data_IF_842247613080
#
_entry.id   IF_842247613080
#
_cell.length_a   1.000
_cell.length_b   1.000
_cell.length_c   1.000
_cell.angle_alpha   90.00
_cell.angle_beta   90.00
_cell.angle_gamma   90.00
#
_symmetry.space_group_name_H-M   'P 1'
#
loop_
_entity.id
_entity.type
_entity.pdbx_description
1 polymer ?
2 non-polymer ?
3 water ?
#
# COMPACT_ATOMS: atom_id res chain seq x y z
N UNK A 1 -30.40 -6.86 3.41
CA UNK A 1 -30.11 -7.58 4.67
C UNK A 1 -29.57 -8.98 4.43
N UNK A 2 -29.49 -9.41 3.17
CA UNK A 2 -28.89 -10.71 2.87
C UNK A 2 -27.58 -10.52 2.16
N UNK A 3 -26.89 -11.63 1.93
CA UNK A 3 -25.60 -11.66 1.25
C UNK A 3 -24.75 -10.39 1.28
N UNK A 4 -24.15 -10.09 2.44
CA UNK A 4 -23.27 -8.93 2.56
C UNK A 4 -21.88 -9.46 2.25
N UNK A 5 -21.68 -10.73 2.60
CA UNK A 5 -20.41 -11.42 2.38
C UNK A 5 -19.92 -11.29 0.95
N UNK A 6 -20.68 -11.86 0.02
CA UNK A 6 -20.33 -11.81 -1.40
C UNK A 6 -20.03 -10.39 -1.84
N UNK A 7 -20.82 -9.44 -1.36
CA UNK A 7 -20.62 -8.04 -1.71
C UNK A 7 -19.36 -7.49 -1.05
N UNK A 8 -19.12 -7.88 0.19
CA UNK A 8 -17.95 -7.41 0.92
C UNK A 8 -16.68 -7.81 0.16
N UNK A 9 -16.70 -8.99 -0.44
CA UNK A 9 -15.56 -9.48 -1.20
C UNK A 9 -15.24 -8.54 -2.35
N UNK A 10 -16.27 -8.13 -3.07
CA UNK A 10 -16.07 -7.23 -4.20
C UNK A 10 -15.56 -5.89 -3.72
N UNK A 11 -16.16 -5.39 -2.65
CA UNK A 11 -15.76 -4.12 -2.08
C UNK A 11 -14.30 -4.18 -1.69
N UNK A 12 -13.92 -5.26 -1.02
CA UNK A 12 -12.55 -5.44 -0.58
C UNK A 12 -11.60 -5.51 -1.76
N UNK A 13 -12.00 -6.24 -2.79
CA UNK A 13 -11.17 -6.37 -3.97
C UNK A 13 -10.90 -5.00 -4.58
N UNK A 14 -11.92 -4.16 -4.65
CA UNK A 14 -11.72 -2.85 -5.23
C UNK A 14 -10.87 -2.00 -4.29
N UNK A 15 -11.00 -2.23 -2.99
CA UNK A 15 -10.21 -1.48 -2.02
C UNK A 15 -8.76 -1.83 -2.25
N UNK A 16 -8.50 -3.12 -2.42
CA UNK A 16 -7.14 -3.58 -2.66
C UNK A 16 -6.62 -3.00 -3.97
N UNK A 17 -7.46 -3.00 -5.00
CA UNK A 17 -7.05 -2.47 -6.30
C UNK A 17 -6.72 -0.99 -6.17
N UNK A 18 -7.58 -0.27 -5.46
CA UNK A 18 -7.39 1.15 -5.25
C UNK A 18 -6.09 1.39 -4.52
N UNK A 19 -5.87 0.62 -3.46
CA UNK A 19 -4.67 0.76 -2.66
C UNK A 19 -3.45 0.40 -3.49
N UNK A 20 -3.53 -0.71 -4.21
CA UNK A 20 -2.40 -1.12 -5.04
C UNK A 20 -2.00 0.01 -5.99
N UNK A 21 -2.99 0.74 -6.51
CA UNK A 21 -2.71 1.84 -7.42
C UNK A 21 -1.85 2.88 -6.73
N UNK A 22 -2.22 3.21 -5.50
CA UNK A 22 -1.47 4.18 -4.73
C UNK A 22 -0.09 3.64 -4.42
N UNK A 23 -0.04 2.39 -4.00
CA UNK A 23 1.22 1.75 -3.67
C UNK A 23 2.16 1.73 -4.86
N UNK A 24 1.64 1.34 -6.02
CA UNK A 24 2.47 1.29 -7.21
C UNK A 24 2.94 2.68 -7.60
N UNK A 25 2.06 3.67 -7.46
CA UNK A 25 2.43 5.03 -7.80
C UNK A 25 3.49 5.50 -6.81
N UNK A 26 3.37 5.07 -5.56
CA UNK A 26 4.35 5.45 -4.57
C UNK A 26 5.66 4.81 -4.92
N UNK A 27 5.60 3.59 -5.42
CA UNK A 27 6.82 2.89 -5.78
C UNK A 27 7.48 3.62 -6.93
N UNK A 28 6.69 4.05 -7.90
CA UNK A 28 7.24 4.77 -9.03
C UNK A 28 7.88 6.04 -8.51
N UNK A 29 7.22 6.66 -7.54
CA UNK A 29 7.75 7.87 -6.95
C UNK A 29 9.10 7.61 -6.31
N UNK A 30 9.19 6.52 -5.56
CA UNK A 30 10.44 6.16 -4.90
C UNK A 30 11.52 5.79 -5.90
N UNK A 31 11.14 5.10 -6.96
CA UNK A 31 12.11 4.72 -7.97
C UNK A 31 12.63 5.97 -8.65
N UNK A 32 11.75 6.93 -8.84
CA UNK A 32 12.13 8.18 -9.47
C UNK A 32 13.11 8.93 -8.58
N UNK A 33 12.83 8.97 -7.28
CA UNK A 33 13.70 9.67 -6.34
C UNK A 33 15.06 9.01 -6.19
N UNK A 34 15.13 7.73 -6.51
CA UNK A 34 16.38 7.00 -6.39
C UNK A 34 16.84 6.48 -7.74
N UNK A 35 16.40 7.16 -8.80
CA UNK A 35 16.75 6.76 -10.16
C UNK A 35 18.25 6.61 -10.35
N UNK A 36 19.02 7.52 -9.78
CA UNK A 36 20.48 7.46 -9.90
C UNK A 36 21.04 6.20 -9.28
N UNK A 37 20.33 5.68 -8.28
CA UNK A 37 20.76 4.48 -7.59
C UNK A 37 20.14 3.23 -8.19
N UNK A 38 19.38 3.40 -9.26
CA UNK A 38 18.75 2.27 -9.90
C UNK A 38 17.41 1.88 -9.31
N UNK A 39 16.73 2.83 -8.67
CA UNK A 39 15.44 2.49 -8.10
C UNK A 39 15.55 2.29 -6.61
N UNK A 40 14.41 2.33 -5.93
CA UNK A 40 14.39 2.20 -4.49
C UNK A 40 14.88 0.86 -3.97
N UNK A 41 14.56 -0.21 -4.70
CA UNK A 41 14.98 -1.55 -4.32
C UNK A 41 16.49 -1.65 -4.33
N UNK A 42 17.10 -1.21 -5.42
CA UNK A 42 18.55 -1.26 -5.50
C UNK A 42 19.14 -0.26 -4.52
N UNK A 43 18.45 0.86 -4.32
CA UNK A 43 18.93 1.87 -3.38
C UNK A 43 18.91 1.30 -1.97
N UNK A 44 17.95 0.42 -1.71
CA UNK A 44 17.81 -0.20 -0.41
C UNK A 44 18.62 -1.48 -0.33
N UNK A 45 19.27 -1.84 -1.43
CA UNK A 45 20.05 -3.07 -1.49
C UNK A 45 19.16 -4.24 -1.06
N UNK A 46 17.94 -4.26 -1.58
CA UNK A 46 16.98 -5.30 -1.27
C UNK A 46 16.38 -5.93 -2.52
N UNK A 47 15.79 -7.11 -2.35
CA UNK A 47 15.14 -7.80 -3.44
C UNK A 47 13.88 -6.98 -3.66
N UNK A 48 13.55 -6.69 -4.92
CA UNK A 48 12.38 -5.89 -5.22
C UNK A 48 11.07 -6.62 -4.96
N UNK A 49 10.15 -5.94 -4.28
CA UNK A 49 8.84 -6.49 -3.99
C UNK A 49 7.91 -5.94 -5.05
N UNK A 50 7.06 -6.81 -5.59
CA UNK A 50 6.13 -6.42 -6.64
C UNK A 50 4.67 -6.75 -6.31
N UNK A 51 3.78 -6.16 -7.11
CA UNK A 51 2.34 -6.36 -7.00
C UNK A 51 1.97 -7.64 -7.75
N UNK A 52 0.79 -8.20 -7.48
CA UNK A 52 0.34 -9.43 -8.13
C UNK A 52 0.02 -9.21 -9.61
N UNK A 53 -0.35 -10.29 -10.29
CA UNK A 53 -0.67 -10.21 -11.71
C UNK A 53 -2.16 -10.43 -11.97
N UNK B 1 -20.81 -17.01 -6.11
CA UNK B 1 -20.74 -18.44 -5.83
C UNK B 1 -19.88 -18.72 -4.61
N UNK B 2 -20.21 -19.79 -3.88
CA UNK B 2 -19.47 -20.17 -2.68
C UNK B 2 -18.00 -20.43 -2.96
N UNK B 3 -17.71 -21.36 -3.86
CA UNK B 3 -16.33 -21.68 -4.19
C UNK B 3 -15.63 -20.43 -4.70
N UNK B 4 -16.37 -19.59 -5.42
CA UNK B 4 -15.83 -18.35 -5.96
C UNK B 4 -15.44 -17.44 -4.80
N UNK B 5 -16.31 -17.37 -3.80
CA UNK B 5 -16.04 -16.54 -2.63
C UNK B 5 -14.74 -17.00 -1.96
N UNK B 6 -14.58 -18.32 -1.85
CA UNK B 6 -13.38 -18.88 -1.23
C UNK B 6 -12.15 -18.48 -2.04
N UNK B 7 -12.25 -18.61 -3.36
CA UNK B 7 -11.16 -18.25 -4.25
C UNK B 7 -10.88 -16.75 -4.16
N UNK B 8 -11.95 -15.96 -4.09
CA UNK B 8 -11.80 -14.51 -3.99
C UNK B 8 -11.01 -14.19 -2.73
N UNK B 9 -11.38 -14.82 -1.62
CA UNK B 9 -10.70 -14.60 -0.36
C UNK B 9 -9.23 -15.00 -0.47
N UNK B 10 -8.99 -16.14 -1.10
CA UNK B 10 -7.63 -16.64 -1.27
C UNK B 10 -6.77 -15.66 -2.04
N UNK B 11 -7.21 -15.30 -3.24
CA UNK B 11 -6.45 -14.37 -4.05
C UNK B 11 -6.28 -13.03 -3.35
N UNK B 12 -7.35 -12.51 -2.76
CA UNK B 12 -7.24 -11.22 -2.09
C UNK B 12 -6.26 -11.27 -0.94
N UNK B 13 -6.18 -12.42 -0.29
CA UNK B 13 -5.26 -12.57 0.82
C UNK B 13 -3.85 -12.50 0.26
N UNK B 14 -3.64 -13.18 -0.86
CA UNK B 14 -2.34 -13.19 -1.51
C UNK B 14 -2.01 -11.79 -2.03
N UNK B 15 -3.03 -11.07 -2.46
CA UNK B 15 -2.82 -9.72 -2.98
C UNK B 15 -2.42 -8.81 -1.83
N UNK B 16 -3.07 -8.98 -0.69
CA UNK B 16 -2.77 -8.16 0.47
C UNK B 16 -1.32 -8.34 0.90
N UNK B 17 -0.91 -9.59 1.08
CA UNK B 17 0.46 -9.84 1.51
C UNK B 17 1.48 -9.35 0.50
N UNK B 18 1.19 -9.52 -0.78
CA UNK B 18 2.10 -9.06 -1.81
C UNK B 18 2.19 -7.54 -1.76
N UNK B 19 1.04 -6.88 -1.70
CA UNK B 19 1.02 -5.43 -1.65
C UNK B 19 1.73 -4.96 -0.39
N UNK B 20 1.45 -5.63 0.72
CA UNK B 20 2.05 -5.26 1.99
C UNK B 20 3.57 -5.25 1.85
N UNK B 21 4.11 -6.23 1.14
CA UNK B 21 5.56 -6.30 0.96
C UNK B 21 6.06 -5.07 0.23
N UNK B 22 5.33 -4.66 -0.81
CA UNK B 22 5.72 -3.49 -1.57
C UNK B 22 5.63 -2.26 -0.69
N UNK B 23 4.55 -2.18 0.08
CA UNK B 23 4.34 -1.04 0.96
C UNK B 23 5.42 -0.92 2.01
N UNK B 24 5.74 -2.04 2.65
CA UNK B 24 6.75 -2.02 3.69
C UNK B 24 8.09 -1.64 3.07
N UNK B 25 8.32 -2.10 1.85
CA UNK B 25 9.58 -1.77 1.19
C UNK B 25 9.58 -0.29 0.87
N UNK B 26 8.43 0.22 0.45
CA UNK B 26 8.34 1.63 0.14
C UNK B 26 8.60 2.40 1.41
N UNK B 27 8.10 1.88 2.52
CA UNK B 27 8.31 2.54 3.79
C UNK B 27 9.79 2.54 4.14
N UNK B 28 10.49 1.43 3.91
CA UNK B 28 11.92 1.40 4.20
C UNK B 28 12.64 2.37 3.28
N UNK B 29 12.15 2.47 2.05
CA UNK B 29 12.74 3.38 1.09
C UNK B 29 12.58 4.80 1.59
N UNK B 30 11.38 5.12 2.05
CA UNK B 30 11.13 6.46 2.53
C UNK B 30 11.92 6.75 3.80
N UNK B 31 12.07 5.75 4.67
CA UNK B 31 12.81 5.96 5.89
C UNK B 31 14.27 6.20 5.57
N UNK B 32 14.74 5.55 4.51
CA UNK B 32 16.12 5.72 4.12
C UNK B 32 16.30 7.13 3.57
N UNK B 33 15.40 7.54 2.69
CA UNK B 33 15.49 8.87 2.09
C UNK B 33 15.36 10.00 3.10
N UNK B 34 14.78 9.70 4.25
CA UNK B 34 14.62 10.73 5.27
C UNK B 34 15.28 10.32 6.57
N UNK B 35 16.29 9.46 6.47
CA UNK B 35 16.98 8.99 7.66
C UNK B 35 17.50 10.14 8.51
N UNK B 36 18.03 11.17 7.84
CA UNK B 36 18.57 12.34 8.52
C UNK B 36 17.49 13.09 9.28
N UNK B 37 16.25 12.93 8.84
CA UNK B 37 15.12 13.59 9.47
C UNK B 37 14.44 12.68 10.48
N UNK B 38 15.02 11.51 10.71
CA UNK B 38 14.45 10.58 11.66
C UNK B 38 13.47 9.58 11.08
N UNK B 39 13.43 9.47 9.76
CA UNK B 39 12.50 8.53 9.18
C UNK B 39 11.36 9.32 8.59
N UNK B 40 10.55 8.67 7.78
CA UNK B 40 9.48 9.39 7.12
C UNK B 40 8.41 9.87 8.06
N UNK B 41 8.15 9.09 9.10
CA UNK B 41 7.15 9.49 10.07
C UNK B 41 7.55 10.72 10.84
N UNK B 42 8.80 10.74 11.30
CA UNK B 42 9.28 11.91 12.02
C UNK B 42 9.38 13.08 11.07
N UNK B 43 9.79 12.81 9.83
CA UNK B 43 9.91 13.87 8.85
C UNK B 43 8.52 14.42 8.59
N UNK B 44 7.53 13.54 8.57
CA UNK B 44 6.16 13.95 8.32
C UNK B 44 5.54 14.58 9.55
N UNK B 45 6.20 14.39 10.69
CA UNK B 45 5.69 14.91 11.94
C UNK B 45 4.33 14.28 12.18
N UNK B 46 4.24 12.97 11.97
CA UNK B 46 2.98 12.28 12.20
C UNK B 46 3.19 11.03 13.02
N UNK B 47 2.08 10.52 13.53
CA UNK B 47 2.09 9.28 14.28
C UNK B 47 2.45 8.27 13.19
N UNK B 48 3.37 7.37 13.48
CA UNK B 48 3.76 6.42 12.45
C UNK B 48 2.72 5.34 12.28
N UNK B 49 2.64 4.85 11.05
CA UNK B 49 1.74 3.77 10.74
C UNK B 49 2.64 2.57 10.51
N UNK B 50 2.27 1.47 11.14
CA UNK B 50 3.00 0.23 11.05
C UNK B 50 2.08 -0.80 10.48
N UNK B 51 2.67 -1.84 9.91
CA UNK B 51 1.89 -2.93 9.38
C UNK B 51 2.54 -4.22 9.81
N UNK B 52 2.09 -4.78 10.93
CA UNK B 52 2.64 -6.04 11.43
C UNK B 52 1.53 -7.08 11.47
N UNK B 53 1.79 -8.24 10.87
CA UNK B 53 0.82 -9.34 10.79
C UNK B 53 -0.32 -9.00 9.85
N UNK C 1 -22.12 -16.20 17.81
CA UNK C 1 -21.64 -17.32 17.00
C UNK C 1 -22.03 -17.28 15.53
N UNK C 2 -21.30 -16.50 14.75
CA UNK C 2 -21.52 -16.41 13.31
C UNK C 2 -20.12 -16.42 12.72
N UNK C 3 -19.84 -15.62 11.69
CA UNK C 3 -18.49 -15.61 11.11
C UNK C 3 -17.98 -16.98 10.68
N UNK C 4 -18.39 -17.45 9.50
CA UNK C 4 -17.93 -18.74 9.02
C UNK C 4 -16.68 -18.57 8.16
N UNK C 5 -16.76 -17.68 7.17
CA UNK C 5 -15.64 -17.39 6.29
C UNK C 5 -15.36 -15.89 6.39
N UNK C 6 -16.27 -15.20 7.07
CA UNK C 6 -16.18 -13.76 7.27
C UNK C 6 -15.12 -13.44 8.31
N UNK C 7 -14.53 -14.47 8.90
CA UNK C 7 -13.48 -14.27 9.89
C UNK C 7 -12.21 -13.90 9.12
N UNK C 8 -12.09 -14.44 7.92
CA UNK C 8 -10.94 -14.16 7.07
C UNK C 8 -11.17 -12.80 6.43
N UNK C 9 -12.44 -12.45 6.25
CA UNK C 9 -12.80 -11.17 5.66
C UNK C 9 -12.51 -10.05 6.65
N UNK C 10 -12.78 -10.30 7.92
CA UNK C 10 -12.54 -9.30 8.95
C UNK C 10 -11.04 -9.06 9.13
N UNK C 11 -10.27 -10.14 9.18
CA UNK C 11 -8.84 -10.02 9.35
C UNK C 11 -8.23 -9.28 8.16
N UNK C 12 -8.76 -9.54 6.97
CA UNK C 12 -8.27 -8.89 5.76
C UNK C 12 -8.62 -7.41 5.76
N UNK C 13 -9.81 -7.07 6.25
CA UNK C 13 -10.21 -5.68 6.28
C UNK C 13 -9.27 -4.93 7.21
N UNK C 14 -8.91 -5.57 8.32
CA UNK C 14 -8.00 -4.96 9.28
C UNK C 14 -6.67 -4.73 8.59
N UNK C 15 -6.20 -5.73 7.86
CA UNK C 15 -4.93 -5.62 7.15
C UNK C 15 -5.00 -4.52 6.11
N UNK C 16 -6.10 -4.47 5.38
CA UNK C 16 -6.25 -3.45 4.36
C UNK C 16 -6.28 -2.05 4.94
N UNK C 17 -7.13 -1.83 5.94
CA UNK C 17 -7.24 -0.53 6.55
C UNK C 17 -5.91 -0.07 7.10
N UNK C 18 -5.18 -1.00 7.70
CA UNK C 18 -3.88 -0.69 8.27
C UNK C 18 -2.87 -0.40 7.19
N UNK C 19 -2.89 -1.23 6.15
CA UNK C 19 -1.96 -1.06 5.06
C UNK C 19 -2.22 0.29 4.42
N UNK C 20 -3.49 0.60 4.21
CA UNK C 20 -3.85 1.88 3.61
C UNK C 20 -3.25 3.02 4.42
N UNK C 21 -3.29 2.90 5.75
CA UNK C 21 -2.73 3.93 6.60
C UNK C 21 -1.27 4.12 6.27
N UNK C 22 -0.57 3.01 6.10
CA UNK C 22 0.85 3.09 5.79
C UNK C 22 1.06 3.67 4.41
N UNK C 23 0.26 3.20 3.47
CA UNK C 23 0.36 3.67 2.10
C UNK C 23 0.09 5.15 1.97
N UNK C 24 -0.94 5.64 2.66
CA UNK C 24 -1.28 7.05 2.59
C UNK C 24 -0.19 7.88 3.23
N UNK C 25 0.37 7.35 4.31
CA UNK C 25 1.45 8.06 4.97
C UNK C 25 2.66 8.04 4.06
N UNK C 26 2.84 6.93 3.34
CA UNK C 26 3.97 6.88 2.42
C UNK C 26 3.72 7.90 1.34
N UNK C 27 2.45 8.05 0.96
CA UNK C 27 2.12 9.02 -0.07
C UNK C 27 2.40 10.41 0.44
N UNK C 28 2.01 10.69 1.67
CA UNK C 28 2.28 12.01 2.21
C UNK C 28 3.79 12.20 2.27
N UNK C 29 4.50 11.12 2.58
CA UNK C 29 5.95 11.22 2.63
C UNK C 29 6.50 11.57 1.26
N UNK C 30 5.99 10.91 0.23
CA UNK C 30 6.45 11.18 -1.12
C UNK C 30 6.07 12.56 -1.59
N UNK C 31 4.86 13.00 -1.25
CA UNK C 31 4.45 14.33 -1.67
C UNK C 31 5.29 15.35 -0.95
N UNK C 32 5.68 15.04 0.27
CA UNK C 32 6.53 15.96 1.02
C UNK C 32 7.87 16.03 0.32
N UNK C 33 8.45 14.88 0.03
CA UNK C 33 9.74 14.84 -0.63
C UNK C 33 9.76 15.49 -1.99
N UNK C 34 8.67 15.33 -2.74
CA UNK C 34 8.62 15.87 -4.08
C UNK C 34 7.77 17.11 -4.23
N UNK C 35 7.66 17.88 -3.16
CA UNK C 35 6.88 19.10 -3.17
C UNK C 35 7.36 20.03 -4.29
N UNK C 36 8.67 20.07 -4.51
CA UNK C 36 9.24 20.94 -5.54
C UNK C 36 8.71 20.59 -6.91
N UNK C 37 8.21 19.37 -7.05
CA UNK C 37 7.68 18.91 -8.32
C UNK C 37 6.17 18.88 -8.27
N UNK C 38 5.61 19.49 -7.24
CA UNK C 38 4.16 19.53 -7.09
C UNK C 38 3.57 18.27 -6.51
N UNK C 39 4.39 17.47 -5.84
CA UNK C 39 3.88 16.24 -5.27
C UNK C 39 4.33 15.07 -6.11
N UNK C 40 4.15 13.87 -5.60
CA UNK C 40 4.61 12.69 -6.31
C UNK C 40 3.84 12.42 -7.60
N UNK C 41 2.55 12.71 -7.61
CA UNK C 41 1.76 12.48 -8.80
C UNK C 41 2.25 13.38 -9.92
N UNK C 42 2.38 14.67 -9.63
CA UNK C 42 2.86 15.62 -10.62
C UNK C 42 4.31 15.30 -10.98
N UNK C 43 5.10 14.91 -9.99
CA UNK C 43 6.50 14.59 -10.24
C UNK C 43 6.60 13.45 -11.25
N UNK C 44 5.64 12.53 -11.18
CA UNK C 44 5.61 11.38 -12.07
C UNK C 44 4.82 11.66 -13.35
N UNK C 45 4.25 12.86 -13.45
CA UNK C 45 3.48 13.27 -14.62
C UNK C 45 2.30 12.33 -14.83
N UNK C 46 1.71 11.83 -13.74
CA UNK C 46 0.59 10.90 -13.87
C UNK C 46 -0.61 11.31 -13.05
N UNK C 47 -1.76 10.75 -13.40
CA UNK C 47 -3.00 11.03 -12.69
C UNK C 47 -2.77 10.60 -11.26
N UNK C 48 -3.36 11.31 -10.31
CA UNK C 48 -3.17 10.98 -8.90
C UNK C 48 -4.08 9.87 -8.43
N UNK C 49 -3.48 8.88 -7.76
CA UNK C 49 -4.22 7.76 -7.21
C UNK C 49 -4.55 8.08 -5.76
N UNK C 50 -5.83 7.94 -5.41
CA UNK C 50 -6.28 8.23 -4.05
C UNK C 50 -6.87 7.02 -3.36
N UNK C 51 -6.98 7.12 -2.04
CA UNK C 51 -7.57 6.06 -1.24
C UNK C 51 -9.05 6.34 -1.38
N UNK C 52 -9.88 5.32 -1.22
CA UNK C 52 -11.31 5.49 -1.33
C UNK C 52 -11.96 4.93 -0.08
N UNK C 53 -11.11 4.47 0.83
CA UNK C 53 -11.52 3.90 2.11
C UNK C 53 -12.60 2.83 1.91
X LIG D 1 3.22 2.60 -0.34
#
# INVERSE_FOLDING_TARGET
NIDTMAKALTTMQEQIDSLAAVVLQNRRGLDMLTAAQGGICLALDEKCCFWVN
NIDTMAKALTTMQEQIDSLAAVVLQNRRGLDMLTAAQGGICLALDEKCCFWVN
NIDTMAKALTTMQEQIDSLAAVVLQNRRGLDMLTAAQGGICLALDEKCCFWVN
CL CL
#
